data_IF_623398788259
#
_entry.id   IF_623398788259
#
_cell.length_a   1.000
_cell.length_b   1.000
_cell.length_c   1.000
_cell.angle_alpha   90.00
_cell.angle_beta   90.00
_cell.angle_gamma   90.00
#
_symmetry.space_group_name_H-M   'P 1'
#
loop_
_entity.id
_entity.type
_entity.pdbx_description
1 polymer ?
#
# COMPACT_ATOMS: atom_id res chain seq x y z
N UNK A 1 -3.09 -19.21 -7.98
CA UNK A 1 -3.84 -19.37 -6.52
C UNK A 1 -3.68 -17.97 -5.84
N UNK A 2 -4.80 -17.20 -5.58
CA UNK A 2 -4.63 -16.12 -5.09
C UNK A 2 -4.66 -15.86 -3.45
N UNK A 3 -3.77 -14.98 -3.02
CA UNK A 3 -3.60 -14.79 -1.75
C UNK A 3 -3.67 -13.23 -1.07
N UNK A 4 -4.25 -13.26 0.02
CA UNK A 4 -4.90 -11.33 0.67
C UNK A 4 -5.13 -12.02 2.19
N UNK A 5 -3.96 -10.72 2.05
CA UNK A 5 -3.61 -10.11 4.16
C UNK A 5 -4.57 -8.92 3.97
N UNK A 6 -4.77 -8.44 5.10
CA UNK A 6 -5.64 -7.34 5.61
C UNK A 6 -5.08 -6.77 6.60
N UNK A 7 -5.32 -5.09 7.05
CA UNK A 7 -4.76 -4.78 8.36
C UNK A 7 -5.69 -3.88 8.64
N UNK A 8 -6.11 -4.48 9.89
CA UNK A 8 -7.57 -3.64 10.14
C UNK A 8 -7.00 -2.63 11.42
N UNK A 9 -7.96 -1.53 11.69
CA UNK A 9 -7.60 -0.51 12.81
C UNK A 9 -6.53 0.16 13.02
N UNK A 10 -5.74 0.27 11.88
CA UNK A 10 -4.76 1.21 11.31
C UNK A 10 -5.04 2.62 11.75
N UNK A 11 -4.12 3.44 12.22
CA UNK A 11 -4.52 4.76 12.80
C UNK A 11 -3.83 5.63 11.22
N UNK A 12 -4.69 5.62 10.48
CA UNK A 12 -4.71 6.97 9.43
C UNK A 12 -5.83 6.82 9.07
N UNK A 13 -6.14 8.37 8.14
CA UNK A 13 -7.67 8.76 7.49
C UNK A 13 -7.95 7.77 6.45
N UNK A 14 -8.86 7.20 6.55
CA UNK A 14 -9.21 6.38 5.14
C UNK A 14 -8.75 7.22 4.03
N UNK A 15 -8.49 8.34 3.50
CA UNK A 15 -8.47 8.74 2.42
C UNK A 15 -6.96 8.83 2.00
N UNK A 16 -6.07 9.21 3.23
CA UNK A 16 -4.67 9.43 3.37
C UNK A 16 -3.99 8.02 2.38
N UNK A 17 -4.68 6.51 2.93
CA UNK A 17 -4.28 5.60 2.59
C UNK A 17 -4.92 5.01 1.56
N UNK A 18 -6.07 5.38 0.83
CA UNK A 18 -6.80 4.94 -0.59
C UNK A 18 -5.58 6.04 -1.85
N UNK A 19 -5.29 7.38 -1.98
CA UNK A 19 -4.70 7.63 -2.73
C UNK A 19 -2.96 6.96 -2.69
N UNK A 20 -2.62 6.31 -2.03
CA UNK A 20 -1.45 5.16 -2.10
C UNK A 20 -2.10 4.19 -2.88
N UNK A 21 -3.14 3.47 -2.69
CA UNK A 21 -3.16 2.22 -2.61
C UNK A 21 -3.69 2.13 -4.01
N UNK A 22 -4.29 3.29 -4.70
CA UNK A 22 -4.74 3.46 -5.99
C UNK A 22 -3.57 3.26 -6.76
N UNK A 23 -2.35 4.29 -6.32
CA UNK A 23 -1.11 4.27 -7.38
C UNK A 23 -0.62 2.86 -7.28
N UNK A 24 -0.93 1.53 -6.69
CA UNK A 24 -0.37 0.11 -6.78
C UNK A 24 -1.04 -0.92 -7.49
N UNK A 25 -2.37 -0.27 -7.21
CA UNK A 25 -3.34 -0.93 -7.81
C UNK A 25 -2.87 -1.90 -9.30
N UNK A 26 -3.24 -2.73 -9.45
CA UNK A 26 -2.65 -3.16 -10.89
C UNK A 26 -1.24 -3.46 -11.76
N UNK A 27 -0.31 -3.08 -10.68
CA UNK A 27 1.02 -2.64 -10.90
C UNK A 27 1.73 -4.28 -10.95
N UNK A 28 2.51 -4.94 -11.19
CA UNK A 28 3.73 -5.83 -11.53
C UNK A 28 4.39 -5.24 -9.88
N UNK A 29 3.99 -6.61 -8.93
CA UNK A 29 4.65 -6.46 -7.99
C UNK A 29 6.05 -5.86 -7.41
N UNK A 30 7.00 -6.32 -7.92
CA UNK A 30 8.22 -5.68 -8.05
C UNK A 30 8.16 -3.76 -8.19
N UNK A 31 7.20 -3.69 -9.45
CA UNK A 31 6.91 -2.32 -8.84
C UNK A 31 6.12 -1.07 -8.13
N UNK A 32 5.42 -2.35 -7.81
CA UNK A 32 4.83 -1.63 -6.56
C UNK A 32 5.48 -1.50 -5.55
N UNK A 33 6.06 -2.39 -5.23
CA UNK A 33 7.11 -2.38 -4.20
C UNK A 33 8.38 -1.32 -3.92
N UNK A 34 8.78 -1.16 -4.97
CA UNK A 34 9.86 0.04 -5.08
C UNK A 34 9.45 1.41 -5.12
N UNK A 35 8.22 1.62 -5.73
CA UNK A 35 6.71 2.58 -5.63
C UNK A 35 7.08 2.98 -3.77
N UNK A 36 6.72 1.97 -3.05
CA UNK A 36 5.83 2.04 -1.30
C UNK A 36 7.45 2.42 -1.20
N UNK A 37 8.18 2.07 -1.44
CA UNK A 37 9.63 1.90 -0.91
C UNK A 37 10.08 3.25 -0.88
N UNK A 38 10.48 4.07 -1.82
CA UNK A 38 10.73 5.39 -1.92
C UNK A 38 9.69 6.38 -1.82
N UNK A 39 8.59 6.38 -1.60
CA UNK A 39 7.21 6.95 -1.00
C UNK A 39 7.41 7.52 0.28
N UNK A 40 7.25 8.91 0.76
CA UNK A 40 7.38 10.23 1.42
C UNK A 40 5.91 9.94 2.35
N UNK A 41 5.35 9.21 1.68
CA UNK A 41 4.21 9.07 2.96
C UNK A 41 3.91 8.16 3.41
N UNK A 42 3.20 8.27 4.72
CA UNK A 42 3.39 7.86 5.95
C UNK A 42 2.71 6.37 5.75
N UNK A 43 1.41 6.40 4.58
CA UNK A 43 0.34 5.25 4.04
C UNK A 43 1.22 4.65 3.59
N UNK A 44 2.25 4.90 2.97
CA UNK A 44 3.09 3.96 1.96
C UNK A 44 3.88 2.83 2.81
N UNK A 45 4.59 3.41 3.53
CA UNK A 45 5.10 2.16 4.73
C UNK A 45 4.21 1.43 5.52
N UNK A 46 2.74 1.70 5.67
CA UNK A 46 1.91 0.86 5.98
C UNK A 46 1.18 -0.10 5.12
N UNK A 47 0.88 0.44 3.83
CA UNK A 47 0.31 -0.54 2.41
C UNK A 47 1.73 -1.37 2.47
N UNK A 48 2.98 -0.87 2.28
CA UNK A 48 3.72 -1.86 1.77
C UNK A 48 4.33 -3.36 3.04
N UNK A 49 3.82 -2.78 4.11
CA UNK A 49 3.78 -4.44 5.02
C UNK A 49 2.42 -5.48 4.67
N UNK A 50 1.58 -4.67 3.72
CA UNK A 50 0.42 -5.84 4.00
C UNK A 50 0.34 -6.65 2.52
N UNK A 51 1.34 -5.78 1.39
CA UNK A 51 1.43 -6.41 0.12
C UNK A 51 2.71 -6.86 0.33
#
# INVERSE_FOLDING_TARGET
MEAKAILRATRISPQKARLVADQVRGLPVARALDLLKFSDKKAAGIIRKVV
#
